data_IF_746518082542
#
_entry.id   IF_746518082542
#
_cell.length_a   1.000
_cell.length_b   1.000
_cell.length_c   1.000
_cell.angle_alpha   90.00
_cell.angle_beta   90.00
_cell.angle_gamma   90.00
#
_symmetry.space_group_name_H-M   'P 1'
#
loop_
_entity.id
_entity.type
_entity.pdbx_description
1 polymer ?
#
# COMPACT_ATOMS: atom_id res chain seq x y z
N UNK A 1 30.72 -4.64 -4.98
CA UNK A 1 29.72 -4.06 -4.51
C UNK A 1 28.12 -3.25 -5.16
N UNK A 2 27.86 -3.44 -6.32
CA UNK A 2 26.98 -2.65 -7.19
C UNK A 2 25.98 -3.70 -7.72
N UNK A 3 25.03 -4.41 -7.77
CA UNK A 3 24.23 -4.58 -8.20
C UNK A 3 22.56 -4.22 -7.30
N UNK A 4 22.83 -4.72 -6.20
CA UNK A 4 21.44 -4.41 -5.21
C UNK A 4 20.83 -2.80 -4.71
N UNK A 5 22.39 -2.09 -4.45
CA UNK A 5 21.93 -0.86 -4.10
C UNK A 5 21.48 -0.04 -5.35
N UNK A 6 22.08 -0.23 -6.63
CA UNK A 6 21.28 0.47 -7.57
C UNK A 6 20.07 0.13 -7.93
N UNK A 7 19.40 -1.45 -7.57
CA UNK A 7 18.11 -1.42 -7.67
C UNK A 7 17.01 -0.65 -6.92
N UNK A 8 17.78 -0.57 -5.41
CA UNK A 8 16.76 -0.24 -4.33
C UNK A 8 16.85 1.22 -4.62
N UNK A 9 17.79 2.54 -5.27
CA UNK A 9 17.61 3.40 -6.24
C UNK A 9 16.08 4.01 -6.88
N UNK A 10 16.26 2.32 -8.02
CA UNK A 10 15.20 2.28 -9.13
C UNK A 10 13.71 2.17 -8.43
N UNK A 11 13.79 1.55 -7.69
CA UNK A 11 12.17 1.35 -7.00
C UNK A 11 11.68 1.93 -6.20
N UNK A 12 12.96 2.69 -5.41
CA UNK A 12 12.02 3.86 -4.01
C UNK A 12 11.29 4.48 -4.80
N UNK A 13 11.75 5.16 -6.09
CA UNK A 13 10.64 6.42 -6.47
C UNK A 13 9.02 5.66 -6.14
N UNK A 14 8.90 4.62 -6.65
CA UNK A 14 7.79 3.74 -7.13
C UNK A 14 6.75 3.50 -5.30
N UNK A 15 7.43 3.46 -4.30
CA UNK A 15 7.02 3.44 -2.68
C UNK A 15 6.86 4.95 -2.25
N UNK A 16 6.15 4.99 -1.96
CA UNK A 16 5.57 6.23 -1.06
C UNK A 16 7.04 6.04 0.83
N UNK A 17 6.77 6.99 1.16
CA UNK A 17 7.54 6.94 2.53
C UNK A 17 6.65 6.22 3.64
N UNK A 18 5.17 6.47 3.45
CA UNK A 18 4.18 5.83 4.44
C UNK A 18 3.80 4.47 3.77
N UNK A 19 4.28 4.20 3.01
CA UNK A 19 4.20 2.52 2.30
C UNK A 19 3.16 2.21 1.08
N UNK A 20 2.76 3.31 0.64
CA UNK A 20 1.97 3.79 -0.42
C UNK A 20 2.33 3.14 -1.61
N UNK A 21 1.97 1.91 -2.45
CA UNK A 21 2.64 1.66 -3.73
C UNK A 21 2.35 2.99 -4.84
N UNK A 22 3.03 3.50 -5.29
CA UNK A 22 2.43 5.14 -6.06
C UNK A 22 2.05 5.05 -7.12
N UNK A 23 2.31 3.74 -8.23
CA UNK A 23 2.46 3.28 -9.49
C UNK A 23 1.00 2.89 -9.44
N UNK A 24 0.56 2.50 -8.10
CA UNK A 24 -1.19 1.69 -8.30
C UNK A 24 -2.08 2.66 -7.41
N UNK A 25 -1.75 3.89 -7.27
CA UNK A 25 -2.33 5.08 -6.98
C UNK A 25 -3.59 6.03 -8.17
N UNK A 26 -4.89 5.72 -7.71
CA UNK A 26 -5.50 5.92 -8.64
C UNK A 26 -5.32 8.19 -9.71
N UNK A 27 -4.19 8.09 -8.92
CA UNK A 27 -4.08 9.27 -8.94
C UNK A 27 -2.63 9.87 -9.99
N UNK A 28 -2.12 8.32 -10.40
CA UNK A 28 -1.30 7.93 -11.75
C UNK A 28 -1.54 8.18 -12.75
N UNK A 29 -3.14 7.54 -12.98
CA UNK A 29 -3.92 7.36 -14.18
C UNK A 29 -4.79 8.63 -14.42
N UNK A 30 -5.43 9.18 -13.16
CA UNK A 30 -6.53 10.42 -13.69
C UNK A 30 -5.66 11.39 -13.77
N UNK A 31 -4.42 12.15 -13.46
CA UNK A 31 -3.56 13.24 -13.35
C UNK A 31 -2.06 13.35 -13.23
N UNK A 32 -1.81 12.17 -13.76
CA UNK A 32 -0.45 11.76 -14.68
C UNK A 32 0.50 11.99 -13.36
N UNK A 33 -0.29 11.57 -11.78
CA UNK A 33 0.86 12.24 -10.64
C UNK A 33 2.09 10.27 -11.16
N UNK A 34 3.30 11.73 -10.93
CA UNK A 34 4.62 10.71 -10.88
C UNK A 34 4.99 10.36 -9.10
N UNK A 35 4.14 10.30 -8.20
CA UNK A 35 4.26 9.86 -6.94
C UNK A 35 4.70 10.63 -5.88
N UNK A 36 4.59 10.30 -4.57
CA UNK A 36 5.13 11.29 -3.17
C UNK A 36 6.48 11.87 -3.18
N UNK A 37 7.60 11.33 -3.90
CA UNK A 37 9.11 11.74 -3.57
C UNK A 37 9.32 12.67 -4.67
N UNK A 38 8.76 12.10 -5.94
CA UNK A 38 8.56 12.98 -7.04
C UNK A 38 8.65 14.95 -6.60
N UNK A 39 7.18 14.61 -6.09
CA UNK A 39 6.07 15.82 -5.30
C UNK A 39 6.65 16.23 -4.07
N UNK A 40 7.76 15.63 -3.28
CA UNK A 40 8.34 16.11 -2.19
C UNK A 40 6.89 16.32 -1.22
N UNK A 41 5.94 15.02 -1.46
CA UNK A 41 4.92 15.10 -0.73
C UNK A 41 3.75 16.07 -0.49
N UNK A 42 3.97 17.21 -1.75
CA UNK A 42 3.26 18.03 -2.10
C UNK A 42 2.20 17.72 -3.97
N UNK A 43 1.04 16.75 -3.47
CA UNK A 43 0.69 16.34 -4.33
C UNK A 43 -0.57 17.49 -5.01
N UNK A 44 -0.38 17.69 -6.09
CA UNK A 44 -1.17 19.08 -6.89
C UNK A 44 -1.18 20.07 -5.91
N UNK A 45 -2.37 20.80 -5.67
CA UNK A 45 -2.18 22.18 -4.94
C UNK A 45 -2.69 21.91 -3.03
N UNK A 46 -2.60 20.20 -2.77
CA UNK A 46 -2.36 20.11 -1.54
C UNK A 46 -1.35 20.67 -1.13
N UNK A 47 -1.39 20.87 0.26
CA UNK A 47 -0.52 20.90 1.81
C UNK A 47 0.22 19.95 1.27
N UNK A 48 1.69 20.08 2.06
CA UNK A 48 2.18 19.01 2.22
C UNK A 48 2.06 17.58 3.16
N UNK A 49 1.93 16.80 3.02
CA UNK A 49 1.42 15.96 3.19
C UNK A 49 2.88 15.76 4.41
N UNK A 50 1.79 15.87 6.10
CA UNK A 50 2.36 15.49 7.08
C UNK A 50 3.62 14.44 7.57
N UNK A 51 2.84 13.18 7.01
CA UNK A 51 3.41 11.98 7.05
C UNK A 51 4.98 12.08 5.95
N UNK A 52 4.75 12.75 5.47
CA UNK A 52 6.01 12.48 4.05
C UNK A 52 6.90 13.51 4.96
N UNK A 53 6.36 14.74 5.44
CA UNK A 53 7.78 15.48 6.04
C UNK A 53 8.22 14.97 6.89
N UNK A 54 7.68 14.31 8.02
CA UNK A 54 8.00 13.86 9.28
C UNK A 54 8.43 12.68 8.66
N UNK A 55 9.10 12.05 7.98
CA UNK A 55 9.76 10.50 7.26
C UNK A 55 11.06 11.68 6.80
N UNK A 56 10.91 12.48 6.32
CA UNK A 56 12.00 13.39 5.80
C UNK A 56 12.79 14.27 6.48
N UNK A 57 12.43 14.55 7.27
CA UNK A 57 12.84 15.33 8.70
C UNK A 57 14.06 14.81 9.22
N UNK A 58 13.45 13.36 9.58
CA UNK A 58 14.07 12.10 10.69
C UNK A 58 15.03 11.71 9.65
N UNK A 59 15.35 11.54 8.17
CA UNK A 59 16.01 11.68 7.25
C UNK A 59 15.56 9.71 7.16
N UNK A 60 14.70 9.22 7.35
CA UNK A 60 14.39 8.13 6.87
C UNK A 60 13.79 7.84 5.37
N UNK A 61 14.01 6.78 4.67
CA UNK A 61 13.55 6.13 3.70
C UNK A 61 11.51 5.72 3.92
N UNK A 62 11.80 5.55 4.75
CA UNK A 62 10.38 4.21 4.89
C UNK A 62 9.95 5.00 6.85
N UNK A 63 8.74 5.09 7.15
CA UNK A 63 8.24 4.93 8.29
C UNK A 63 8.67 3.56 9.59
N UNK A 64 8.91 2.36 8.84
CA UNK A 64 9.46 1.63 9.65
C UNK A 64 10.74 1.58 10.28
N UNK A 65 11.20 2.72 9.86
CA UNK A 65 12.79 2.96 10.28
C UNK A 65 12.53 3.74 11.43
N UNK A 66 11.85 4.21 11.56
CA UNK A 66 10.81 4.88 12.83
C UNK A 66 10.73 3.68 14.07
N UNK A 67 11.46 4.53 15.49
CA UNK A 67 11.11 3.82 16.05
C UNK A 67 9.71 3.57 17.09
N UNK A 68 8.88 4.52 16.79
CA UNK A 68 7.55 4.76 17.09
C UNK A 68 6.63 4.35 15.86
N UNK A 69 7.09 3.71 14.81
CA UNK A 69 6.52 2.78 14.18
C UNK A 69 5.96 1.72 14.59
N UNK A 70 4.65 1.56 14.77
CA UNK A 70 3.71 2.27 13.96
C UNK A 70 3.15 3.04 14.50
N UNK A 71 2.52 4.30 14.30
CA UNK A 71 2.45 5.66 14.72
C UNK A 71 0.50 5.79 14.24
N UNK A 72 0.11 6.74 14.79
CA UNK A 72 -1.46 7.16 14.69
C UNK A 72 -1.45 7.78 12.94
N UNK A 73 -0.11 8.28 12.95
CA UNK A 73 -0.45 9.04 10.92
C UNK A 73 -0.72 7.41 10.19
N UNK A 74 -0.56 6.57 10.56
CA UNK A 74 -0.65 5.55 9.69
C UNK A 74 -1.81 4.57 10.09
N UNK A 75 -2.56 4.84 10.83
CA UNK A 75 -4.26 4.34 11.03
C UNK A 75 -4.97 4.30 10.01
N UNK A 76 -5.36 2.89 9.66
CA UNK A 76 -6.93 2.71 8.52
C UNK A 76 -7.52 3.56 8.90
N UNK A 77 -8.04 4.26 7.83
CA UNK A 77 -9.66 4.27 7.89
C UNK A 77 -10.94 3.81 6.86
N UNK A 78 -11.68 3.52 7.24
CA UNK A 78 -13.01 2.80 6.24
C UNK A 78 -13.56 4.32 5.66
N UNK A 79 -13.81 5.26 6.27
CA UNK A 79 -14.62 6.01 5.34
C UNK A 79 -13.84 7.47 4.70
N UNK A 80 -12.76 7.05 4.13
CA UNK A 80 -11.97 8.23 3.47
C UNK A 80 -11.41 7.09 1.76
N UNK A 81 -12.11 6.32 1.67
CA UNK A 81 -12.32 5.50 0.44
C UNK A 81 -12.22 5.89 -1.03
N UNK A 82 -11.81 7.65 -1.18
CA UNK A 82 -11.32 8.15 -1.74
C UNK A 82 -10.31 7.52 -2.19
N UNK A 83 -9.29 6.95 -1.34
CA UNK A 83 -7.97 6.86 -1.00
C UNK A 83 -7.78 5.57 -0.58
N UNK A 84 -8.64 4.55 -1.31
CA UNK A 84 -8.21 2.89 -1.12
C UNK A 84 -6.81 2.77 -0.60
N UNK A 85 -5.53 2.80 -1.40
CA UNK A 85 -4.30 2.77 -1.47
C UNK A 85 -4.01 3.19 0.14
N UNK A 86 -4.79 3.82 1.21
CA UNK A 86 -4.23 4.90 1.91
C UNK A 86 -4.30 3.52 3.42
N UNK A 87 -5.30 2.50 2.99
CA UNK A 87 -5.43 1.43 3.96
C UNK A 87 -3.97 -0.04 4.37
N UNK A 88 -3.51 0.40 3.25
CA UNK A 88 -2.85 -0.51 2.43
C UNK A 88 -1.00 -0.36 3.22
N UNK A 89 -1.09 0.58 4.03
CA UNK A 89 0.27 1.82 4.41
C UNK A 89 0.92 0.54 5.07
N UNK A 90 0.21 0.34 6.60
CA UNK A 90 0.96 -0.98 7.43
C UNK A 90 1.69 -2.06 6.81
N UNK A 91 0.66 -2.82 6.05
CA UNK A 91 1.04 -4.15 5.56
C UNK A 91 1.85 -4.12 4.51
N UNK A 92 1.79 -2.63 3.48
CA UNK A 92 3.00 -2.76 2.36
C UNK A 92 4.72 -2.55 3.42
N UNK A 93 4.68 -1.31 4.20
CA UNK A 93 5.61 -1.38 5.23
C UNK A 93 6.29 -2.76 5.77
N UNK A 94 5.60 -3.30 6.33
CA UNK A 94 5.79 -4.59 7.00
C UNK A 94 6.66 -5.58 6.40
N UNK A 95 5.94 -5.45 4.74
CA UNK A 95 6.37 -6.25 3.31
C UNK A 95 7.34 -6.25 2.90
N UNK A 96 7.67 -4.63 2.97
CA UNK A 96 8.96 -4.22 2.37
C UNK A 96 10.39 -4.26 3.37
N UNK A 97 9.85 -4.32 5.01
CA UNK A 97 10.96 -4.71 6.03
C UNK A 97 11.11 -6.01 6.10
N UNK A 98 10.48 -6.72 5.66
CA UNK A 98 10.29 -8.68 5.84
C UNK A 98 11.24 -8.42 4.32
N UNK A 99 10.57 -8.11 3.06
CA UNK A 99 11.28 -8.69 1.87
C UNK A 99 12.60 -8.15 1.40
N UNK A 100 12.74 -6.46 1.81
CA UNK A 100 13.22 -5.37 1.10
C UNK A 100 12.61 -5.30 0.19
N UNK A 101 12.92 -4.04 -0.95
CA UNK A 101 12.23 -2.90 -1.41
C UNK A 101 12.25 -3.87 -2.74
N UNK A 102 13.33 -4.44 -3.26
CA UNK A 102 13.50 -4.73 -4.53
C UNK A 102 12.48 -6.28 -4.68
N UNK A 103 12.71 -7.11 -3.90
CA UNK A 103 11.13 -8.33 -4.24
C UNK A 103 10.27 -7.83 -3.40
N UNK A 104 9.89 -6.92 -2.55
CA UNK A 104 8.33 -6.55 -2.56
C UNK A 104 8.19 -5.87 -3.38
N UNK A 105 8.53 -5.35 -4.46
CA UNK A 105 8.13 -4.74 -5.63
C UNK A 105 8.04 -5.17 -6.96
N UNK A 106 8.69 -6.36 -6.79
CA UNK A 106 8.18 -7.59 -7.97
C UNK A 106 7.04 -7.87 -7.71
N UNK A 107 6.50 -8.47 -6.65
CA UNK A 107 5.07 -8.55 -6.06
C UNK A 107 3.77 -7.64 -5.91
N UNK A 108 4.32 -6.54 -6.21
CA UNK A 108 3.85 -5.50 -5.61
C UNK A 108 2.23 -4.94 -6.36
N UNK A 109 2.43 -5.26 -7.54
CA UNK A 109 1.63 -5.18 -8.77
C UNK A 109 0.45 -6.20 -8.79
N UNK A 110 0.81 -7.34 -8.06
CA UNK A 110 0.15 -8.72 -7.83
C UNK A 110 -0.71 -8.51 -6.64
N UNK A 111 -0.11 -7.70 -5.82
CA UNK A 111 -0.72 -7.98 -4.43
C UNK A 111 -1.86 -6.12 -4.45
N UNK A 112 -1.65 -5.53 -4.92
CA UNK A 112 -2.24 -4.56 -5.66
C UNK A 112 -3.42 -4.61 -6.19
N UNK A 113 -3.47 -5.85 -7.47
CA UNK A 113 -4.31 -6.27 -7.93
C UNK A 113 -5.63 -6.77 -6.86
N UNK A 114 -4.98 -7.92 -5.94
CA UNK A 114 -5.47 -8.59 -4.89
C UNK A 114 -6.20 -7.82 -4.07
N UNK A 115 -5.66 -6.31 -3.50
CA UNK A 115 -6.09 -5.54 -2.82
C UNK A 115 -7.44 -5.08 -3.22
N UNK A 116 -7.38 -4.54 -4.41
CA UNK A 116 -8.18 -3.82 -5.24
C UNK A 116 -9.48 -4.67 -5.58
N UNK A 117 -9.45 -5.74 -5.89
CA UNK A 117 -10.52 -7.15 -6.82
C UNK A 117 -10.54 -7.83 -5.71
N UNK A 118 -9.50 -8.19 -5.16
CA UNK A 118 -9.64 -9.74 -4.30
C UNK A 118 -10.66 -9.86 -2.94
N UNK A 119 -11.20 -10.76 -3.17
CA UNK A 119 -12.39 -11.03 -2.51
C UNK A 119 -11.93 -12.53 -1.58
N UNK A 120 -12.39 -13.07 -0.16
CA UNK A 120 -12.49 -14.08 0.17
C UNK A 120 -13.94 -15.02 -0.10
N UNK A 121 -13.11 -16.37 -0.72
CA UNK A 121 -14.78 -16.76 -1.04
C UNK A 121 -15.72 -17.19 0.14
N UNK A 122 -14.83 -18.24 1.10
CA UNK A 122 -15.33 -18.79 2.22
C UNK A 122 -15.30 -18.16 3.28
N UNK A 123 -14.14 -18.20 3.93
CA UNK A 123 -13.91 -17.45 5.52
C UNK A 123 -13.36 -16.21 5.05
N UNK A 124 -13.13 -15.80 6.67
CA UNK A 124 -12.15 -14.56 7.02
C UNK A 124 -10.58 -14.69 7.17
N UNK A 125 -10.08 -15.85 7.64
CA UNK A 125 -9.08 -16.22 7.48
C UNK A 125 -8.35 -16.80 6.05
N UNK A 126 -9.06 -17.22 5.34
CA UNK A 126 -8.95 -17.36 3.71
C UNK A 126 -7.92 -16.59 2.82
N UNK A 127 -6.79 -16.70 2.21
CA UNK A 127 -6.32 -15.77 1.55
C UNK A 127 -7.53 -15.37 0.16
N UNK A 128 -7.13 -13.72 -0.02
CA UNK A 128 -7.80 -13.16 -1.22
C UNK A 128 -7.25 -14.16 -2.88
N UNK A 129 -8.57 -14.64 -3.29
CA UNK A 129 -8.37 -14.91 -4.34
C UNK A 129 -9.14 -13.79 -5.46
N UNK A 130 -9.26 -13.75 -6.95
CA UNK A 130 -9.62 -12.92 -7.62
C UNK A 130 -10.93 -13.89 -8.30
N UNK A 131 -11.55 -15.09 -8.01
CA UNK A 131 -12.08 -16.00 -8.07
C UNK A 131 -13.55 -15.58 -7.85
N UNK A 132 -14.38 -15.70 -8.90
CA UNK A 132 -15.69 -15.70 -8.23
C UNK A 132 -16.66 -16.07 -7.45
N UNK A 133 -17.09 -15.15 -6.49
CA UNK A 133 -17.62 -15.78 -4.86
C UNK A 133 -19.03 -16.45 -5.58
N UNK A 134 -18.97 -17.63 -5.15
CA UNK A 134 -20.51 -18.31 -4.83
C UNK A 134 -21.66 -17.69 -4.22
N UNK A 135 -22.86 -17.25 -5.28
CA UNK A 135 -23.54 -16.86 -4.56
C UNK A 135 -24.35 -17.38 -3.73
N UNK A 136 -24.54 -19.01 -3.63
CA UNK A 136 -25.18 -19.71 -2.61
C UNK A 136 -24.16 -19.80 -1.35
N UNK A 137 -22.79 -19.76 -1.39
CA UNK A 137 -22.01 -20.23 -0.65
C UNK A 137 -22.21 -19.77 1.14
N UNK A 138 -23.35 -18.31 1.04
CA UNK A 138 -23.02 -18.42 2.24
C UNK A 138 -24.97 -18.74 2.25
N UNK A 139 -25.71 -19.73 2.02
CA UNK A 139 -26.57 -20.34 2.31
C UNK A 139 -26.54 -20.53 4.01
N UNK A 140 -27.75 -19.39 5.10
CA UNK A 140 -28.20 -19.13 5.87
C UNK A 140 -28.26 -20.67 6.53
N UNK A 141 -27.51 -20.92 7.79
CA UNK A 141 -27.52 -22.16 8.63
C UNK A 141 -29.52 -22.16 8.76
N UNK A 142 -29.89 -21.27 8.98
CA UNK A 142 -31.77 -21.13 8.57
C UNK A 142 -32.45 -21.77 7.34
N UNK A 143 -31.06 -21.49 5.71
CA UNK A 143 -32.10 -22.12 4.66
C UNK A 143 -32.09 -23.68 4.32
N UNK A 144 -31.06 -24.70 5.29
CA UNK A 144 -31.16 -26.21 5.32
C UNK A 144 -32.40 -26.19 6.36
N UNK A 145 -33.56 -26.85 5.40
CA UNK A 145 -34.84 -27.62 5.58
C UNK A 145 -34.84 -28.31 5.78
#
# INVERSE_FOLDING_TARGET
MSGRYCYMSVYLKDHAPCGIYCKRCPGVKVYNCKGCREHKGQIKDFPVCKTYKCVSERGFNFCFECDEFPCERLQPIVNFEIFMPHNSKIYNLLMIKKLGLVKWNEICEEKSDLYYKGRKIRYGGDKLTLEEKDPNLYTHKRDEK
#
